data_IF_718113038501
#
_entry.id   IF_718113038501
#
_cell.length_a   1.000
_cell.length_b   1.000
_cell.length_c   1.000
_cell.angle_alpha   90.00
_cell.angle_beta   90.00
_cell.angle_gamma   90.00
#
_symmetry.space_group_name_H-M   'P 1'
#
loop_
_entity.id
_entity.type
_entity.pdbx_description
1 polymer ?
#
# COMPACT_ATOMS: atom_id res chain seq x y z
N UNK A 1 15.65 14.11 17.65
CA UNK A 1 14.67 12.55 17.31
C UNK A 1 13.51 12.89 18.26
N UNK A 2 12.38 12.48 18.17
CA UNK A 2 11.28 12.60 18.88
C UNK A 2 11.52 11.14 19.54
N UNK A 3 10.73 11.35 21.09
CA UNK A 3 10.55 10.46 22.30
C UNK A 3 9.33 9.48 21.51
N UNK A 4 8.33 10.28 21.04
CA UNK A 4 7.15 9.77 20.93
C UNK A 4 7.13 10.26 19.21
N UNK A 5 7.05 9.19 18.07
CA UNK A 5 6.83 9.48 17.25
C UNK A 5 5.82 9.31 16.09
N UNK A 6 4.61 10.04 16.03
CA UNK A 6 3.64 9.82 15.15
C UNK A 6 3.07 10.00 13.97
N UNK A 7 4.38 10.58 13.45
CA UNK A 7 3.96 10.87 12.09
C UNK A 7 3.63 10.06 11.02
N UNK A 8 3.92 8.93 10.55
CA UNK A 8 3.28 7.89 10.09
C UNK A 8 4.18 6.39 10.61
N UNK A 9 3.15 5.41 10.53
CA UNK A 9 4.08 4.21 10.26
C UNK A 9 4.82 3.78 9.66
N UNK A 10 5.37 4.93 8.59
CA UNK A 10 6.64 4.78 7.90
C UNK A 10 8.23 5.08 8.32
N UNK A 11 7.99 5.88 9.65
CA UNK A 11 8.87 6.03 10.89
C UNK A 11 9.37 4.72 11.57
N UNK A 12 8.55 3.90 11.42
CA UNK A 12 8.89 2.24 12.58
C UNK A 12 10.09 1.83 12.24
N UNK A 13 10.53 1.54 13.63
CA UNK A 13 11.94 0.99 13.55
C UNK A 13 12.15 -0.51 13.49
N UNK A 14 13.24 -1.05 12.79
CA UNK A 14 13.31 -2.61 12.76
C UNK A 14 13.48 -3.22 14.58
N UNK A 15 13.29 -4.00 14.87
CA UNK A 15 13.42 -4.73 16.32
C UNK A 15 15.00 -5.03 16.29
N UNK A 16 15.39 -5.83 17.11
CA UNK A 16 16.75 -5.81 17.55
C UNK A 16 16.83 -7.51 17.24
N UNK A 17 16.00 -8.15 17.23
CA UNK A 17 15.45 -9.25 16.44
C UNK A 17 15.37 -9.76 15.39
N UNK A 18 14.57 -8.37 14.36
CA UNK A 18 14.50 -8.43 13.24
C UNK A 18 15.68 -8.26 12.16
N UNK A 19 16.65 -7.52 13.08
CA UNK A 19 18.12 -6.97 12.92
C UNK A 19 19.15 -7.95 12.56
N UNK A 20 18.94 -9.00 13.64
CA UNK A 20 19.17 -10.39 13.97
C UNK A 20 19.15 -11.12 13.00
N UNK A 21 17.98 -11.33 12.56
CA UNK A 21 17.20 -12.34 10.97
C UNK A 21 18.11 -11.49 9.96
N UNK A 22 17.97 -10.96 9.77
CA UNK A 22 19.03 -9.83 8.89
C UNK A 22 20.15 -10.27 8.60
N UNK A 23 20.99 -10.37 9.59
CA UNK A 23 22.54 -10.53 9.80
C UNK A 23 22.66 -12.15 9.85
N UNK A 24 21.64 -12.75 9.79
CA UNK A 24 21.84 -14.40 9.53
C UNK A 24 21.87 -14.93 8.57
N UNK A 25 20.60 -14.16 7.62
CA UNK A 25 20.39 -14.82 6.53
C UNK A 25 21.05 -14.83 5.19
N UNK A 26 21.10 -16.05 4.66
CA UNK A 26 21.70 -16.94 3.69
C UNK A 26 21.40 -15.76 2.36
N UNK A 27 22.76 -15.23 1.94
CA UNK A 27 22.26 -14.60 0.60
C UNK A 27 23.05 -15.25 -0.69
N UNK A 28 22.52 -14.69 -1.76
CA UNK A 28 22.87 -14.76 -2.95
C UNK A 28 22.79 -13.41 -3.88
N UNK A 29 22.82 -13.51 -5.55
CA UNK A 29 22.38 -13.06 -6.55
C UNK A 29 21.13 -12.48 -6.86
N UNK A 30 20.11 -11.80 -6.19
CA UNK A 30 18.64 -11.25 -6.98
C UNK A 30 18.45 -11.22 -8.53
N UNK A 31 19.79 -10.76 -9.33
CA UNK A 31 19.75 -10.76 -10.71
C UNK A 31 19.93 -12.31 -11.01
N UNK A 32 20.33 -12.47 -10.59
CA UNK A 32 20.89 -14.43 -11.03
C UNK A 32 19.45 -15.22 -10.54
N UNK A 33 19.10 -14.38 -9.83
CA UNK A 33 17.75 -15.44 -9.17
C UNK A 33 18.12 -16.75 -8.12
N UNK A 34 19.55 -16.19 -7.62
CA UNK A 34 20.19 -17.54 -6.85
C UNK A 34 20.14 -17.06 -5.66
N UNK A 35 19.29 -16.08 -4.66
CA UNK A 35 19.82 -15.43 -3.50
C UNK A 35 18.38 -16.32 -2.66
N UNK A 36 18.58 -17.20 -1.60
CA UNK A 36 18.06 -18.10 -1.18
C UNK A 36 16.61 -17.47 -0.17
N UNK A 37 17.18 -16.28 0.73
CA UNK A 37 16.27 -15.61 0.77
C UNK A 37 15.33 -14.84 0.28
N UNK A 38 15.50 -14.36 -0.79
CA UNK A 38 14.73 -13.61 -1.63
C UNK A 38 13.52 -14.65 -2.25
N UNK A 39 14.08 -15.72 -2.57
CA UNK A 39 13.48 -16.58 -3.12
C UNK A 39 12.04 -17.54 -2.09
N UNK A 40 13.07 -17.33 -0.81
CA UNK A 40 11.42 -18.09 0.01
C UNK A 40 11.01 -17.06 0.14
N UNK A 41 10.65 -15.53 0.10
CA UNK A 41 10.09 -14.84 1.00
C UNK A 41 9.29 -14.24 -0.35
N UNK A 42 9.90 -14.83 -1.79
CA UNK A 42 8.64 -14.58 -2.81
C UNK A 42 7.91 -16.11 -2.63
N UNK A 43 8.34 -16.95 -2.61
CA UNK A 43 7.51 -18.05 -2.53
C UNK A 43 6.66 -18.03 -1.31
N UNK A 44 6.88 -17.12 -0.36
CA UNK A 44 5.82 -17.27 0.98
C UNK A 44 4.76 -16.63 0.49
N UNK A 45 4.92 -15.28 -0.05
CA UNK A 45 3.63 -14.46 0.12
C UNK A 45 3.40 -15.13 -1.29
N UNK A 46 3.65 -15.77 -2.76
CA UNK A 46 3.07 -16.51 -3.28
C UNK A 46 1.83 -17.86 -2.64
N UNK A 47 2.63 -18.35 -2.06
CA UNK A 47 1.78 -19.62 -1.24
C UNK A 47 0.41 -18.39 -0.41
N UNK A 48 0.68 -17.95 0.33
CA UNK A 48 -0.36 -17.30 1.37
C UNK A 48 -1.28 -16.13 0.61
N UNK A 49 -0.86 -15.80 -0.35
CA UNK A 49 -2.57 -15.19 -1.14
C UNK A 49 -2.36 -15.95 -2.37
N UNK A 50 -2.17 -17.24 -2.57
CA UNK A 50 -2.59 -18.38 -3.69
C UNK A 50 -2.15 -18.06 -5.16
N UNK A 51 -1.02 -17.04 -4.98
CA UNK A 51 -1.10 -15.99 -6.43
C UNK A 51 -0.12 -17.09 -7.21
N UNK A 52 0.46 -17.16 -8.67
CA UNK A 52 1.27 -17.76 -9.14
C UNK A 52 2.96 -17.84 -8.72
N UNK A 53 3.18 -16.31 -8.59
CA UNK A 53 4.52 -16.09 -8.15
C UNK A 53 4.51 -14.42 -7.71
N UNK A 54 5.97 -13.78 -7.10
CA UNK A 54 6.18 -12.69 -6.18
C UNK A 54 7.40 -12.21 -6.63
N UNK A 55 7.23 -11.02 -6.28
CA UNK A 55 8.53 -10.46 -6.58
C UNK A 55 8.92 -9.12 -5.73
N UNK A 56 10.14 -9.06 -5.05
CA UNK A 56 10.36 -8.49 -4.23
C UNK A 56 11.05 -6.96 -5.06
N UNK A 57 10.61 -6.02 -4.05
CA UNK A 57 10.92 -4.87 -4.71
C UNK A 57 11.52 -3.61 -3.60
N UNK A 58 12.36 -2.52 -3.65
CA UNK A 58 12.90 -1.93 -2.45
C UNK A 58 11.61 -1.16 -2.17
N UNK A 59 10.24 -0.45 -2.71
CA UNK A 59 9.00 0.22 -1.92
C UNK A 59 8.06 -0.18 -2.75
N UNK A 60 7.14 0.52 -2.48
CA UNK A 60 5.53 0.10 -2.32
C UNK A 60 5.57 1.28 -4.02
N UNK A 61 6.25 2.29 -3.54
CA UNK A 61 6.29 3.15 -5.49
C UNK A 61 6.56 1.84 -6.39
N UNK A 62 7.89 1.55 -6.06
CA UNK A 62 8.44 0.96 -7.11
C UNK A 62 7.87 -0.74 -7.59
N UNK A 63 7.23 -0.98 -6.49
CA UNK A 63 5.95 -1.98 -6.68
C UNK A 63 4.93 -2.00 -7.60
N UNK A 64 4.05 -0.35 -7.25
CA UNK A 64 3.24 -0.34 -8.27
C UNK A 64 3.66 0.48 -9.30
N UNK A 65 4.94 0.96 -9.40
CA UNK A 65 5.32 1.64 -10.65
C UNK A 65 5.68 0.08 -11.89
N UNK A 66 6.39 -0.56 -11.76
CA UNK A 66 6.59 -1.94 -11.92
C UNK A 66 5.31 -1.95 -12.58
N UNK A 67 4.02 -2.48 -11.70
CA UNK A 67 2.45 -2.92 -11.98
C UNK A 67 2.08 -2.25 -12.66
N UNK A 68 1.74 -0.93 -13.10
CA UNK A 68 1.08 -0.17 -13.75
C UNK A 68 2.35 -0.08 -14.75
N UNK A 69 3.46 -0.17 -15.29
CA UNK A 69 4.28 -0.16 -16.70
C UNK A 69 4.05 -1.62 -17.09
N UNK A 70 3.72 -2.97 -16.32
CA UNK A 70 3.57 -4.41 -17.30
C UNK A 70 2.05 -4.11 -17.33
N UNK A 71 0.67 -3.42 -16.93
CA UNK A 71 -1.02 -3.39 -17.35
C UNK A 71 -0.63 -2.40 -18.46
N UNK A 72 0.12 -1.11 -18.61
CA UNK A 72 -0.87 -0.29 -19.51
C UNK A 72 0.30 0.07 -20.77
N UNK A 73 -0.22 0.22 -21.62
CA UNK A 73 0.38 0.96 -23.32
C UNK A 73 -0.08 2.50 -23.01
N UNK A 74 1.57 3.34 -23.78
CA UNK A 74 1.12 4.72 -23.78
C UNK A 74 -0.45 4.96 -24.45
N UNK A 75 -0.76 6.14 -23.78
CA UNK A 75 -2.30 6.20 -24.75
C UNK A 75 -3.40 5.72 -23.64
N UNK A 76 -3.32 4.59 -22.86
CA UNK A 76 -4.20 4.26 -21.88
C UNK A 76 -4.49 4.85 -20.39
N UNK A 77 -5.16 4.32 -19.98
CA UNK A 77 -6.29 5.38 -18.95
C UNK A 77 -6.55 4.03 -17.57
N UNK A 78 -5.99 5.12 -16.44
CA UNK A 78 -6.38 4.43 -14.94
C UNK A 78 -7.33 4.71 -14.39
N UNK A 79 -8.31 4.24 -13.98
CA UNK A 79 -9.32 4.60 -12.78
C UNK A 79 -8.98 4.43 -11.66
N UNK A 80 -9.00 5.27 -11.12
CA UNK A 80 -8.63 5.66 -9.59
C UNK A 80 -8.94 6.73 -8.53
N UNK A 81 -9.23 6.22 -7.32
CA UNK A 81 -9.25 7.02 -6.24
C UNK A 81 -8.25 8.55 -6.36
N UNK A 82 -9.00 10.02 -6.32
CA UNK A 82 -8.47 11.44 -6.28
C UNK A 82 -7.52 10.86 -4.97
N UNK A 83 -7.86 10.41 -3.96
CA UNK A 83 -6.92 10.07 -3.00
C UNK A 83 -5.34 9.14 -2.76
N UNK A 84 -5.81 8.48 -4.41
CA UNK A 84 -4.87 7.24 -4.86
C UNK A 84 -3.12 7.73 -4.75
N UNK A 85 -2.32 6.99 -3.35
CA UNK A 85 -1.18 6.95 -3.82
C UNK A 85 -0.47 7.15 -4.87
N UNK A 86 -0.89 6.22 -5.83
CA UNK A 86 -0.03 6.07 -7.25
C UNK A 86 -0.26 7.23 -7.85
N UNK A 87 -1.19 8.23 -7.19
CA UNK A 87 -1.62 9.49 -8.33
C UNK A 87 -0.71 10.55 -7.67
N UNK A 88 -0.78 10.55 -6.21
CA UNK A 88 -0.57 11.94 -5.91
C UNK A 88 1.13 12.23 -4.85
N UNK A 89 1.77 10.57 -4.81
CA UNK A 89 2.75 10.45 -4.17
C UNK A 89 4.35 9.77 -4.98
N UNK A 90 3.72 9.47 -5.83
CA UNK A 90 4.48 8.69 -7.16
C UNK A 90 5.72 9.45 -7.83
N UNK A 91 5.43 10.67 -7.90
CA UNK A 91 6.19 11.66 -8.41
C UNK A 91 5.52 11.86 -9.81
N UNK A 92 4.52 11.54 -10.38
CA UNK A 92 3.58 11.35 -11.55
C UNK A 92 3.88 10.46 -12.36
N UNK A 93 4.37 9.45 -11.62
CA UNK A 93 4.81 7.98 -12.54
C UNK A 93 3.93 7.20 -13.32
N UNK A 94 2.65 7.80 -12.91
CA UNK A 94 2.04 7.15 -14.26
C UNK A 94 1.89 7.91 -15.40
N UNK A 95 1.91 8.77 -15.40
CA UNK A 95 2.29 9.97 -16.48
C UNK A 95 3.96 9.49 -17.26
N UNK A 96 4.85 9.64 -16.65
CA UNK A 96 6.25 9.73 -16.72
C UNK A 96 6.48 7.79 -17.34
N UNK A 97 6.25 7.26 -16.48
CA UNK A 97 6.82 5.75 -16.52
C UNK A 97 5.80 5.01 -17.58
N UNK A 98 4.65 4.86 -17.48
CA UNK A 98 3.99 4.13 -17.88
C UNK A 98 2.81 4.84 -19.29
N UNK A 99 3.15 6.59 -19.47
CA UNK A 99 2.72 6.92 -20.53
C UNK A 99 1.09 7.07 -20.45
N UNK A 100 0.61 7.09 -19.50
CA UNK A 100 -1.16 6.58 -19.77
C UNK A 100 -1.57 7.89 -18.92
N UNK A 101 -2.94 8.25 -18.94
CA UNK A 101 -3.86 9.25 -18.29
C UNK A 101 -4.61 8.55 -17.21
N UNK A 102 -4.79 9.58 -16.24
CA UNK A 102 -5.58 9.10 -15.17
C UNK A 102 -7.30 9.90 -15.16
N UNK A 103 -8.63 8.86 -14.61
CA UNK A 103 -9.75 9.58 -13.86
C UNK A 103 -10.16 8.89 -12.89
N UNK A 104 -10.64 9.56 -12.30
CA UNK A 104 -10.96 9.69 -10.84
C UNK A 104 -12.59 9.28 -10.19
N UNK A 105 -12.85 8.58 -9.58
CA UNK A 105 -13.82 8.27 -8.72
C UNK A 105 -13.89 7.96 -7.53
N UNK A 106 -14.76 7.98 -6.82
CA UNK A 106 -14.67 7.73 -5.09
C UNK A 106 -15.47 8.70 -4.08
N UNK A 107 -15.24 8.53 -2.70
CA UNK A 107 -15.81 9.04 -2.02
C UNK A 107 -15.06 9.85 -1.27
N UNK A 108 -15.47 10.76 0.13
CA UNK A 108 -14.54 11.73 0.74
C UNK A 108 -13.92 10.59 2.05
N UNK A 109 -13.94 9.29 2.21
CA UNK A 109 -12.94 8.37 2.44
C UNK A 109 -12.10 7.07 2.20
N UNK A 110 -12.41 8.26 0.81
CA UNK A 110 -11.25 6.81 -0.20
C UNK A 110 -11.87 5.54 -0.91
N UNK A 111 -12.88 5.37 -1.02
CA UNK A 111 -13.85 3.82 -1.29
C UNK A 111 -14.32 4.76 -2.49
N UNK A 112 -13.93 3.32 -3.40
CA UNK A 112 -14.79 3.65 -5.06
C UNK A 112 -16.21 2.52 -5.03
N UNK A 113 -16.70 2.97 -5.47
CA UNK A 113 -18.00 2.42 -5.96
C UNK A 113 -18.47 1.90 -7.42
N UNK A 114 -18.84 1.06 -7.85
CA UNK A 114 -19.04 0.41 -9.10
C UNK A 114 -19.88 1.44 -9.99
N UNK A 115 -20.88 2.28 -9.63
CA UNK A 115 -21.62 3.17 -10.31
C UNK A 115 -20.40 4.22 -10.76
N UNK A 116 -19.51 4.59 -10.03
CA UNK A 116 -18.96 6.00 -10.15
C UNK A 116 -17.35 5.41 -11.19
N UNK A 117 -16.77 3.90 -10.52
CA UNK A 117 -16.62 3.30 -12.08
C UNK A 117 -16.94 3.07 -13.26
N UNK A 118 -18.10 2.57 -13.56
CA UNK A 118 -18.64 2.45 -14.72
C UNK A 118 -19.18 3.73 -15.43
N UNK A 119 -18.77 5.11 -14.87
CA UNK A 119 -19.14 6.08 -15.30
C UNK A 119 -18.19 6.56 -15.75
N UNK A 120 -16.87 6.48 -15.48
CA UNK A 120 -15.00 6.23 -15.97
C UNK A 120 -14.96 5.84 -17.33
N UNK A 121 -15.66 4.81 -17.05
CA UNK A 121 -15.18 3.64 -18.35
C UNK A 121 -15.02 3.92 -19.75
N UNK A 122 -14.22 4.51 -20.11
CA UNK A 122 -14.30 4.82 -21.76
C UNK A 122 -15.17 4.24 -22.95
N UNK A 123 -15.97 4.69 -24.00
CA UNK A 123 -16.60 3.88 -24.97
C UNK A 123 -15.38 3.34 -25.76
N UNK A 124 -15.05 2.35 -26.63
CA UNK A 124 -13.94 1.74 -27.57
C UNK A 124 -14.62 3.00 -28.75
N UNK A 125 -13.78 3.80 -28.87
CA UNK A 125 -13.99 4.99 -29.89
C UNK A 125 -12.52 6.32 -29.68
N UNK A 126 -12.17 6.29 -31.13
CA UNK A 126 -10.69 6.62 -31.25
C UNK A 126 -10.48 8.06 -30.61
N UNK A 127 -11.15 8.65 -29.96
CA UNK A 127 -11.07 9.95 -29.57
C UNK A 127 -10.91 9.67 -28.10
N UNK A 128 -11.03 8.32 -27.18
CA UNK A 128 -10.96 8.65 -26.06
C UNK A 128 -9.60 7.25 -25.44
N UNK A 129 -8.65 7.89 -24.63
CA UNK A 129 -8.01 6.98 -23.88
C UNK A 129 -9.05 5.42 -23.82
N UNK A 130 -8.01 4.66 -23.82
CA UNK A 130 -8.67 2.83 -24.03
C UNK A 130 -8.54 2.98 -22.10
N UNK A 131 -9.92 2.63 -21.09
CA UNK A 131 -9.84 2.40 -19.67
C UNK A 131 -9.17 1.34 -19.68
N UNK A 132 -7.80 0.41 -18.61
CA UNK A 132 -6.88 -0.25 -18.64
C UNK A 132 -6.89 -0.96 -17.39
N UNK A 133 -7.21 -0.07 -16.67
CA UNK A 133 -6.43 -0.64 -14.88
C UNK A 133 -7.52 0.25 -14.38
N UNK A 134 -8.13 -0.82 -13.38
CA UNK A 134 -8.93 -0.05 -12.11
C UNK A 134 -7.90 -0.12 -10.78
N UNK A 135 -7.31 0.58 -10.31
CA UNK A 135 -7.01 0.49 -9.26
C UNK A 135 -7.19 1.00 -7.69
N UNK A 136 -7.39 0.07 -6.89
CA UNK A 136 -7.61 0.73 -5.51
C UNK A 136 -6.86 0.68 -4.26
N UNK A 137 -6.89 1.22 -3.10
CA UNK A 137 -5.79 1.74 -2.39
C UNK A 137 -6.81 0.85 -0.77
N UNK A 138 -6.13 0.11 -0.27
CA UNK A 138 -6.42 -0.89 0.85
C UNK A 138 -5.26 -0.88 1.79
N UNK A 139 -5.37 -0.11 3.30
CA UNK A 139 -6.01 0.69 3.15
C UNK A 139 -5.93 2.16 2.60
N UNK A 140 -7.07 2.86 2.57
CA UNK A 140 -6.95 4.09 1.83
C UNK A 140 -6.54 5.17 3.08
N UNK A 141 -4.88 5.45 2.78
CA UNK A 141 -4.07 6.70 3.41
C UNK A 141 -4.82 7.99 3.80
N UNK A 142 -5.47 8.67 3.02
CA UNK A 142 -5.75 9.78 3.35
C UNK A 142 -7.83 9.75 3.55
N UNK A 143 -7.88 8.49 3.18
CA UNK A 143 -9.31 8.11 3.85
C UNK A 143 -9.42 7.86 5.35
N UNK A 144 -8.00 8.07 5.68
CA UNK A 144 -7.98 8.24 7.36
C UNK A 144 -7.99 7.09 7.66
N UNK A 145 -7.29 5.53 6.95
CA UNK A 145 -6.80 3.80 7.34
C UNK A 145 -8.43 3.02 7.15
N UNK A 146 -9.41 3.83 5.96
CA UNK A 146 -10.56 3.66 5.50
C UNK A 146 -10.07 1.87 4.83
N UNK A 147 -11.34 0.89 5.35
CA UNK A 147 -10.79 -0.13 4.88
C UNK A 147 -12.24 -0.60 3.87
N UNK A 148 -11.62 -1.33 2.47
CA UNK A 148 -12.99 -1.66 2.14
C UNK A 148 -13.81 -3.19 2.77
N UNK A 149 -15.32 -3.22 2.66
CA UNK A 149 -15.72 -4.77 3.33
C UNK A 149 -15.59 -5.50 1.70
N UNK A 150 -15.57 -6.84 2.18
CA UNK A 150 -15.27 -7.81 1.01
C UNK A 150 -16.35 -7.79 0.15
N UNK A 151 -17.38 -7.01 0.25
CA UNK A 151 -18.63 -7.22 -0.71
C UNK A 151 -18.64 -5.99 -1.94
N UNK A 152 -17.57 -5.26 -0.71
CA UNK A 152 -17.23 -4.12 -1.86
C UNK A 152 -16.04 -4.43 -3.17
N UNK A 153 -14.95 -5.50 -2.96
CA UNK A 153 -14.05 -5.50 -3.31
C UNK A 153 -14.60 -6.56 -4.56
N UNK A 154 -16.05 -7.45 -4.28
CA UNK A 154 -16.43 -8.49 -4.73
C UNK A 154 -17.11 -7.63 -6.01
N UNK A 155 -17.57 -6.52 -5.69
CA UNK A 155 -18.63 -5.84 -6.76
C UNK A 155 -17.74 -5.01 -7.82
N UNK A 156 -16.15 -4.44 -7.45
CA UNK A 156 -15.52 -3.92 -8.31
C UNK A 156 -15.22 -4.71 -9.23
N UNK A 157 -14.20 -5.97 -8.74
CA UNK A 157 -14.10 -6.91 -9.97
C UNK A 157 -14.84 -7.77 -10.44
N UNK A 158 -16.52 -7.58 -10.10
CA UNK A 158 -17.46 -7.91 -10.95
C UNK A 158 -17.47 -7.09 -12.33
N UNK A 159 -17.24 -5.46 -12.22
CA UNK A 159 -17.24 -4.65 -12.74
C UNK A 159 -15.93 -4.99 -13.50
N UNK A 160 -14.76 -4.91 -12.96
CA UNK A 160 -13.26 -5.48 -13.84
C UNK A 160 -13.12 -6.50 -14.98
N UNK A 161 -13.92 -7.58 -14.64
CA UNK A 161 -14.06 -8.03 -15.14
C UNK A 161 -15.26 -8.07 -16.25
N UNK A 162 -16.33 -7.72 -15.87
CA UNK A 162 -17.08 -7.42 -17.07
C UNK A 162 -16.72 -6.54 -18.15
N UNK A 163 -15.71 -5.43 -17.97
CA UNK A 163 -15.29 -4.76 -18.80
C UNK A 163 -14.03 -4.54 -19.42
N UNK A 164 -13.55 -5.86 -18.98
CA UNK A 164 -12.08 -6.27 -19.53
C UNK A 164 -10.74 -5.37 -18.62
N UNK A 165 -11.12 -4.89 -17.91
CA UNK A 165 -9.70 -4.01 -16.85
C UNK A 165 -9.13 -5.00 -15.80
N UNK A 166 -8.18 -4.55 -15.73
CA UNK A 166 -6.78 -5.20 -15.04
C UNK A 166 -7.08 -4.55 -13.73
N UNK A 167 -7.05 -5.09 -12.68
CA UNK A 167 -7.81 -4.98 -11.39
C UNK A 167 -6.77 -5.19 -10.57
N UNK A 168 -5.86 -3.59 -10.33
CA UNK A 168 -4.64 -3.67 -8.89
C UNK A 168 -5.32 -3.38 -7.85
N UNK A 169 -4.52 -3.51 -6.92
CA UNK A 169 -4.49 -3.27 -5.64
C UNK A 169 -3.13 -2.71 -5.30
N UNK A 170 -2.90 -0.90 -4.87
CA UNK A 170 -2.01 -1.11 -3.85
C UNK A 170 -2.38 -1.40 -2.37
N UNK A 171 -1.70 -2.32 -1.80
CA UNK A 171 -1.88 -3.00 -0.50
C UNK A 171 -1.14 -2.45 0.36
N UNK A 172 -0.34 -1.15 -0.13
CA UNK A 172 0.76 -0.25 1.52
C UNK A 172 0.53 -0.80 2.28
N UNK A 173 -0.61 -1.36 3.11
CA UNK A 173 -1.38 -1.01 4.30
C UNK A 173 -2.27 -2.52 4.43
N UNK A 174 -2.18 -3.23 3.91
CA UNK A 174 -3.07 -4.29 3.48
C UNK A 174 -3.46 -5.38 4.73
N UNK A 175 -1.80 -5.56 5.61
CA UNK A 175 -1.64 -6.37 6.44
C UNK A 175 -3.30 -5.72 7.81
N UNK A 176 -3.22 -4.17 7.88
CA UNK A 176 -4.12 -3.64 8.39
C UNK A 176 -5.15 -3.47 8.44
N UNK A 177 -5.82 -3.79 6.75
CA UNK A 177 -6.94 -3.95 6.80
C UNK A 177 -7.47 -5.73 6.62
N UNK A 178 -6.78 -6.75 6.85
CA UNK A 178 -6.82 -8.06 6.66
C UNK A 178 -6.89 -8.38 8.43
N UNK A 179 -6.35 -7.55 9.09
CA UNK A 179 -6.32 -7.89 10.66
C UNK A 179 -7.58 -7.20 11.17
N UNK A 180 -7.72 -5.89 10.66
CA UNK A 180 -8.99 -5.15 11.23
C UNK A 180 -10.62 -5.73 10.64
N UNK A 181 -10.41 -6.51 9.64
CA UNK A 181 -11.93 -7.14 8.78
C UNK A 181 -11.60 -8.11 8.98
N UNK A 182 -10.67 -9.20 9.61
CA UNK A 182 -10.35 -10.23 9.87
C UNK A 182 -10.61 -10.79 8.01
N UNK A 183 -10.00 -10.81 7.33
CA UNK A 183 -10.09 -11.12 5.44
C UNK A 183 -9.10 -12.00 5.37
N UNK A 184 -9.19 -12.81 4.37
CA UNK A 184 -8.27 -14.15 4.03
C UNK A 184 -7.27 -13.25 3.16
N UNK A 185 -5.60 -13.57 3.09
CA UNK A 185 -5.07 -13.44 2.66
C UNK A 185 -5.19 -14.02 0.66
N UNK A 186 -5.70 -15.27 0.63
CA UNK A 186 -5.65 -15.92 -0.03
C UNK A 186 -7.16 -15.73 -1.61
N UNK A 187 -8.23 -14.64 -0.63
CA UNK A 187 -9.05 -14.51 -1.27
C UNK A 187 -8.79 -12.72 -1.81
N UNK A 188 -7.82 -12.13 -1.54
CA UNK A 188 -7.37 -11.33 -1.90
C UNK A 188 -6.63 -11.66 -3.05
N UNK A 189 -5.65 -12.66 -3.03
CA UNK A 189 -5.10 -13.18 -4.43
C UNK A 189 -5.66 -13.67 -5.46
N UNK A 190 -7.40 -14.00 -5.10
CA UNK A 190 -8.06 -14.35 -6.63
C UNK A 190 -9.16 -13.19 -7.09
N UNK A 191 -9.34 -12.22 -5.60
CA UNK A 191 -9.75 -10.86 -6.54
C UNK A 191 -9.01 -9.97 -7.52
N UNK A 192 -7.42 -9.79 -7.08
CA UNK A 192 -6.96 -8.68 -8.10
C UNK A 192 -6.05 -9.73 -8.99
N UNK A 193 -5.92 -8.80 -10.07
CA UNK A 193 -4.79 -9.42 -11.41
C UNK A 193 -3.39 -9.03 -10.65
N UNK A 194 -3.53 -7.89 -9.86
CA UNK A 194 -1.75 -7.66 -9.21
C UNK A 194 -2.10 -6.94 -8.22
N UNK A 195 -1.46 -7.24 -6.79
CA UNK A 195 -1.16 -6.71 -5.83
C UNK A 195 0.36 -6.27 -5.32
N UNK A 196 0.25 -4.34 -4.84
CA UNK A 196 1.58 -3.95 -4.19
C UNK A 196 1.20 -4.40 -2.31
N UNK A 197 2.32 -4.69 -1.78
CA UNK A 197 2.16 -5.07 -0.40
C UNK A 197 3.44 -4.25 -0.15
N UNK A 198 3.66 -3.45 1.12
CA UNK A 198 4.38 -2.77 1.73
C UNK A 198 4.82 -3.78 3.27
N UNK A 199 6.31 -3.63 3.51
CA UNK A 199 6.86 -4.02 4.70
C UNK A 199 7.33 -3.56 5.48
N UNK A 200 7.92 -1.98 4.82
CA UNK A 200 7.87 -1.36 5.37
C UNK A 200 7.71 -0.15 6.02
N UNK A 201 6.74 -0.58 6.59
CA UNK A 201 5.37 0.90 7.58
C UNK A 201 5.16 -0.24 8.78
N UNK A 202 3.98 -0.27 9.29
CA UNK A 202 3.63 -1.02 10.64
C UNK A 202 4.14 -2.60 10.96
N UNK A 203 4.53 -3.10 10.06
CA UNK A 203 5.33 -4.32 9.96
C UNK A 203 7.03 -4.14 10.14
N UNK A 204 7.24 -3.09 10.06
CA UNK A 204 8.56 -2.56 10.85
C UNK A 204 9.95 -3.32 9.99
N UNK A 205 9.81 -3.53 8.74
CA UNK A 205 10.85 -4.33 7.85
C UNK A 205 11.52 -2.58 7.79
N UNK A 206 12.53 -2.35 7.45
CA UNK A 206 13.40 -1.30 7.65
C UNK A 206 13.14 -0.62 5.95
N UNK A 207 12.96 -1.74 4.65
CA UNK A 207 12.30 -1.58 3.56
C UNK A 207 12.17 -2.63 2.72
N UNK A 208 11.39 -2.69 1.74
CA UNK A 208 11.04 -3.44 0.87
C UNK A 208 9.52 -3.68 0.77
N UNK A 209 8.72 -4.30 -0.55
CA UNK A 209 7.80 -4.41 -0.55
C UNK A 209 7.49 -5.79 -1.45
N UNK A 210 6.20 -5.78 -1.41
CA UNK A 210 6.16 -7.33 -2.75
C UNK A 210 5.12 -6.88 -3.40
N UNK A 211 5.19 -7.45 -4.55
CA UNK A 211 4.32 -7.16 -5.98
C UNK A 211 4.32 -9.07 -6.34
N UNK A 212 2.73 -8.97 -6.33
CA UNK A 212 1.85 -10.16 -6.80
C UNK A 212 1.11 -10.31 -7.32
N UNK A 213 1.16 -11.35 -8.40
CA UNK A 213 0.38 -11.82 -9.50
C UNK A 213 0.77 -13.21 -9.91
N UNK A 214 0.47 -13.16 -11.73
CA UNK A 214 0.40 -14.23 -12.42
C UNK A 214 1.86 -15.09 -12.43
N UNK A 215 2.17 -15.72 -13.14
CA UNK A 215 3.84 -15.84 -13.66
C UNK A 215 4.12 -14.94 -14.87
N UNK A 216 3.49 -14.99 -15.44
CA UNK A 216 3.05 -14.15 -16.73
C UNK A 216 3.74 -12.43 -16.50
N UNK A 217 2.72 -11.82 -15.41
CA UNK A 217 2.90 -10.63 -14.98
C UNK A 217 4.45 -10.33 -14.33
N UNK A 218 4.49 -11.65 -13.11
CA UNK A 218 5.46 -11.22 -12.89
C UNK A 218 7.15 -11.41 -13.80
N UNK A 219 7.14 -12.37 -14.43
CA UNK A 219 8.25 -12.54 -15.44
C UNK A 219 8.57 -11.59 -15.49
N UNK A 220 7.32 -10.55 -16.78
CA UNK A 220 7.47 -9.25 -17.37
C UNK A 220 7.76 -8.14 -16.36
N UNK A 221 7.44 -8.19 -14.86
CA UNK A 221 7.79 -6.90 -14.06
C UNK A 221 9.00 -7.37 -13.35
N UNK A 222 9.86 -8.37 -13.80
CA UNK A 222 10.99 -8.80 -12.95
C UNK A 222 12.05 -7.93 -14.25
N UNK A 223 11.65 -7.57 -15.57
CA UNK A 223 12.62 -6.95 -16.23
C UNK A 223 12.52 -5.35 -16.72
N UNK A 224 11.10 -5.01 -15.93
CA UNK A 224 10.89 -3.48 -15.41
C UNK A 224 11.45 -3.13 -14.55
N UNK A 225 11.54 -4.37 -13.33
CA UNK A 225 12.41 -3.82 -12.09
C UNK A 225 13.92 -3.60 -12.51
N UNK A 226 14.43 -4.30 -13.28
CA UNK A 226 15.84 -4.73 -13.56
C UNK A 226 16.27 -3.00 -14.47
N UNK A 227 15.22 -2.94 -15.56
CA UNK A 227 15.45 -1.12 -16.22
C UNK A 227 15.15 -0.51 -15.61
N UNK A 228 14.50 0.14 -14.52
CA UNK A 228 14.29 0.99 -13.50
C UNK A 228 15.42 1.38 -12.23
N UNK A 229 16.30 -0.20 -12.45
CA UNK A 229 17.13 0.11 -11.08
C UNK A 229 17.16 -0.53 -9.82
N UNK A 230 16.02 -1.27 -10.06
CA UNK A 230 15.74 -2.51 -8.80
C UNK A 230 16.10 -3.60 -8.85
N UNK A 231 17.30 -4.13 -9.97
CA UNK A 231 17.91 -5.10 -9.49
C UNK A 231 18.77 -5.05 -8.62
N UNK A 232 18.81 -5.95 -7.76
CA UNK A 232 20.00 -6.12 -6.44
C UNK A 232 20.98 -7.39 -6.70
N UNK A 233 21.83 -7.38 -5.74
CA UNK A 233 22.57 -8.16 -5.82
C UNK A 233 22.19 -8.83 -4.25
N UNK A 234 22.70 -9.11 -2.96
CA UNK A 234 22.81 -9.64 -1.85
C UNK A 234 21.67 -9.36 -1.39
N UNK A 235 20.53 -8.82 -1.59
CA UNK A 235 19.06 -8.96 -1.42
C UNK A 235 18.36 -9.47 -0.11
N UNK A 236 19.43 -10.53 0.36
CA UNK A 236 18.72 -12.05 1.08
C UNK A 236 18.52 -10.80 2.46
N UNK A 237 19.39 -10.36 2.55
CA UNK A 237 19.91 -9.58 4.23
C UNK A 237 18.37 -8.51 4.72
N UNK A 238 17.71 -7.95 3.21
CA UNK A 238 16.42 -7.09 3.44
C UNK A 238 15.48 -8.14 3.09
N UNK A 239 15.48 -8.84 2.07
CA UNK A 239 14.42 -10.36 2.76
C UNK A 239 14.18 -10.69 4.16
N UNK A 240 15.31 -10.98 5.11
CA UNK A 240 15.58 -11.90 6.19
C UNK A 240 14.34 -10.74 7.17
N UNK A 241 14.55 -9.37 6.85
CA UNK A 241 13.63 -8.61 8.01
C UNK A 241 12.27 -8.76 7.14
N UNK A 242 12.20 -8.50 5.97
CA UNK A 242 10.49 -9.17 5.66
C UNK A 242 10.32 -10.22 6.06
N UNK A 243 10.83 -11.11 5.82
CA UNK A 243 10.21 -12.65 6.08
C UNK A 243 10.02 -12.75 7.99
N UNK A 244 10.62 -11.81 8.70
CA UNK A 244 10.68 -11.61 9.84
C UNK A 244 9.37 -11.07 10.34
N UNK A 245 9.88 -10.02 9.46
CA UNK A 245 7.91 -9.06 9.84
C UNK A 245 7.00 -9.75 9.37
N UNK A 246 6.52 -10.59 8.41
CA UNK A 246 5.83 -11.47 8.30
C UNK A 246 5.42 -12.42 9.52
N UNK A 247 6.57 -13.36 10.37
CA UNK A 247 6.19 -14.14 10.75
C UNK A 247 5.78 -14.08 12.62
N UNK A 248 6.13 -12.57 12.60
CA UNK A 248 6.10 -12.11 13.97
C UNK A 248 5.50 -10.50 14.16
N UNK A 249 5.04 -9.95 13.19
CA UNK A 249 4.56 -8.75 13.49
C UNK A 249 3.13 -8.26 12.79
N UNK A 250 2.56 -9.24 12.24
CA UNK A 250 0.88 -9.18 11.69
C UNK A 250 0.01 -9.03 12.42
N UNK A 251 -0.03 -10.15 13.27
CA UNK A 251 -1.51 -10.13 14.35
C UNK A 251 -1.03 -8.70 15.70
N UNK A 252 -0.05 -8.58 16.05
CA UNK A 252 0.46 -7.40 16.55
C UNK A 252 -0.11 -6.14 16.16
N UNK A 253 -0.74 -5.66 14.83
CA UNK A 253 -1.04 -4.62 14.31
C UNK A 253 -2.76 -4.25 15.13
N UNK A 254 -3.06 -5.53 15.38
CA UNK A 254 -3.74 -5.13 15.79
C UNK A 254 -3.96 -4.01 17.37
N UNK A 255 -2.89 -4.44 18.36
CA UNK A 255 -2.37 -3.16 19.35
C UNK A 255 -2.16 -1.94 18.28
N UNK A 256 -2.15 -1.54 17.34
CA UNK A 256 -1.80 -0.05 16.66
C UNK A 256 -3.42 0.24 16.36
N UNK A 257 -4.04 -0.62 15.93
CA UNK A 257 -5.39 -0.50 15.82
C UNK A 257 -6.46 -0.11 17.21
N UNK A 258 -5.75 -0.39 18.19
CA UNK A 258 -6.52 -0.28 19.50
C UNK A 258 -5.67 0.99 20.08
N UNK A 259 -4.67 1.13 19.84
CA UNK A 259 -3.69 2.58 20.57
C UNK A 259 -5.05 3.76 19.63
N UNK A 260 -4.75 3.85 18.32
CA UNK A 260 -5.38 4.29 17.54
C UNK A 260 -7.22 4.98 17.97
N UNK A 261 -7.30 3.86 18.06
CA UNK A 261 -9.04 3.84 18.81
C UNK A 261 -9.13 4.67 20.25
N UNK A 262 -8.15 4.82 20.99
CA UNK A 262 -8.42 5.47 22.69
C UNK A 262 -7.79 6.41 22.26
N UNK A 263 -6.79 6.76 21.41
CA UNK A 263 -6.61 7.96 21.66
C UNK A 263 -7.24 9.40 20.66
N UNK A 264 -8.56 8.59 19.75
CA UNK A 264 -9.65 9.06 19.01
C UNK A 264 -10.55 9.65 19.99
N UNK A 265 -10.81 8.49 20.87
CA UNK A 265 -12.09 9.02 22.06
C UNK A 265 -11.18 9.87 23.25
N UNK A 266 -10.01 9.50 23.40
CA UNK A 266 -9.79 10.93 24.21
C UNK A 266 -9.50 12.41 23.76
N UNK A 267 -9.04 12.22 22.05
CA UNK A 267 -9.50 13.31 21.63
C UNK A 267 -10.75 14.29 21.50
N UNK A 268 -11.63 13.28 21.10
CA UNK A 268 -12.45 13.08 20.68
C UNK A 268 -13.49 13.74 22.20
N UNK A 269 -13.11 14.18 23.37
CA UNK A 269 -13.32 13.92 24.29
C UNK A 269 -12.62 16.15 24.64
N UNK A 270 -11.82 16.40 23.84
CA UNK A 270 -10.90 17.99 24.44
C UNK A 270 -11.64 18.78 23.31
N UNK A 271 -12.13 19.63 24.59
CA UNK A 271 -12.58 21.29 23.97
C UNK A 271 -12.47 21.83 22.62
N UNK A 272 -10.69 21.62 22.53
CA UNK A 272 -9.90 22.40 21.06
C UNK A 272 -10.03 21.12 19.96
N UNK A 273 -10.15 20.12 20.04
CA UNK A 273 -10.88 19.50 19.12
C UNK A 273 -11.91 19.79 18.64
N UNK A 274 -12.15 20.26 16.77
CA UNK A 274 -13.49 20.15 16.05
C UNK A 274 -14.11 19.28 15.82
N UNK A 275 -13.14 17.99 15.01
CA UNK A 275 -13.55 16.40 14.92
C UNK A 275 -12.33 15.89 14.94
N UNK A 276 -12.54 14.10 15.13
CA UNK A 276 -11.51 13.19 14.89
C UNK A 276 -12.24 12.29 13.86
N UNK A 277 -11.85 11.80 12.85
CA UNK A 277 -12.21 10.78 11.58
C UNK A 277 -12.03 9.40 12.69
N UNK A 278 -13.15 9.03 12.71
CA UNK A 278 -12.96 7.30 13.55
C UNK A 278 -12.23 6.80 12.79
N UNK A 279 -11.01 6.23 13.39
CA UNK A 279 -9.77 5.47 12.57
C UNK A 279 -10.66 4.07 12.75
N UNK A 280 -10.45 3.20 11.71
CA UNK A 280 -10.75 1.75 11.48
C UNK A 280 -9.83 1.16 11.29
N UNK A 281 -7.96 1.60 11.17
CA UNK A 281 -6.82 0.84 11.35
C UNK A 281 -5.92 2.32 12.33
N UNK A 282 -4.84 2.08 12.20
CA UNK A 282 -3.65 2.35 12.43
C UNK A 282 -3.71 4.36 12.02
N UNK A 283 -4.79 4.34 11.64
CA UNK A 283 -4.55 6.08 11.08
C UNK A 283 -5.95 6.81 11.86
N UNK A 284 -4.55 7.90 12.08
CA UNK A 284 -5.77 8.63 13.27
C UNK A 284 -5.67 10.56 12.68
N UNK A 285 -6.77 10.59 12.39
CA UNK A 285 -7.25 12.13 11.94
C UNK A 285 -7.64 12.75 12.89
N UNK A 286 -7.61 14.37 12.83
CA UNK A 286 -8.24 15.31 13.63
C UNK A 286 -8.16 16.57 13.35
N UNK A 287 -9.16 17.52 13.45
CA UNK A 287 -8.97 18.90 13.05
C UNK A 287 -8.83 19.64 14.71
N UNK A 288 -8.28 20.80 14.24
CA UNK A 288 -8.33 21.81 15.83
C UNK A 288 -9.67 22.75 14.99
N UNK A 289 -10.04 23.13 16.58
CA UNK A 289 -10.49 24.02 16.17
C UNK A 289 -10.14 25.43 15.39
N UNK A 290 -10.98 26.71 14.80
CA UNK A 290 -10.75 27.70 14.11
C UNK A 290 -10.05 28.68 14.74
N UNK A 291 -10.16 28.86 15.84
CA UNK A 291 -9.07 29.85 17.06
C UNK A 291 -7.61 29.82 17.23
N UNK A 292 -7.69 27.93 16.54
CA UNK A 292 -5.95 27.52 17.11
C UNK A 292 -5.50 27.47 15.67
N UNK A 293 -4.21 27.86 16.17
CA UNK A 293 -2.83 27.66 15.34
C UNK A 293 -2.27 26.24 15.33
N UNK A 294 -2.20 25.84 13.75
CA UNK A 294 -1.63 24.22 13.74
C UNK A 294 -0.64 23.98 13.23
N UNK A 295 -0.04 24.99 13.00
CA UNK A 295 1.47 24.86 13.19
C UNK A 295 2.24 25.35 14.31
N UNK A 296 1.61 26.16 15.09
CA UNK A 296 1.90 26.36 16.89
C UNK A 296 1.83 25.24 17.63
N UNK A 297 0.64 24.44 17.08
CA UNK A 297 0.17 23.14 17.95
C UNK A 297 1.26 22.01 17.76
N UNK A 298 1.85 21.54 16.57
CA UNK A 298 2.50 20.86 16.32
C UNK A 298 4.24 21.18 16.61
N UNK A 299 4.35 22.08 17.08
CA UNK A 299 5.47 22.87 17.22
C UNK A 299 5.87 22.51 18.62
N UNK A 300 5.03 22.83 19.64
CA UNK A 300 4.68 22.72 21.04
C UNK A 300 4.80 21.14 21.12
N UNK A 301 4.22 20.58 20.58
CA UNK A 301 4.07 18.72 20.37
C UNK A 301 5.35 18.84 20.41
N UNK A 302 6.41 19.11 19.03
CA UNK A 302 7.92 18.69 18.59
C UNK A 302 8.76 19.22 20.16
N UNK A 303 8.62 20.18 20.57
CA UNK A 303 9.18 20.47 21.85
C UNK A 303 8.90 19.43 23.23
N UNK A 304 7.75 18.98 22.92
CA UNK A 304 7.66 17.86 24.29
C UNK A 304 8.70 16.45 23.83
N UNK A 305 8.83 16.34 22.82
CA UNK A 305 9.15 15.11 22.24
C UNK A 305 8.11 14.10 21.55
N UNK A 306 7.17 15.05 20.95
CA UNK A 306 6.41 14.08 20.09
C UNK A 306 6.50 14.86 18.59
N UNK A 307 6.29 13.56 17.98
CA UNK A 307 6.21 13.91 16.39
C UNK A 307 4.97 13.93 16.06
N UNK A 308 4.09 14.39 15.52
CA UNK A 308 2.72 14.84 14.40
C UNK A 308 3.23 14.99 13.24
N UNK A 309 2.18 15.00 12.33
CA UNK A 309 2.28 15.62 10.77
C UNK A 309 1.05 16.15 10.70
N UNK A 310 1.28 17.12 9.86
CA UNK A 310 -0.02 17.89 9.31
C UNK A 310 -0.32 16.98 8.05
N UNK A 311 -1.73 17.05 7.36
CA UNK A 311 -2.76 16.19 6.38
C UNK A 311 -2.97 17.18 5.51
#
# INVERSE_FOLDING_TARGET
MFEVDLRSDTVTRPSRAMLNAMISSPVGDDVWGDDPTVLKLEAMFAERFGTEKALFCVSGTQANQIALMSHLSPGDEVICHPYAHIYNYEGGGIAANAHSSVVFTGDDRGIMHPEGVLSCIKADDVHYPKSRVLAIENTSNKGGGTCYEWEEIEALRAVASKHGLTFHLDGARLYNALVAKNQSESDYGTAFDSISICLSKGLGAPVGSVLLGSEEFIHHSRRIRKRIGGGWRQAGLLAGAAIYALENNVDRLAEDHAAAKDMAEFLGQQSWVKNVVAPETNILIFGLNEDMDQEAFISTLAEKGIGISQM
#
